data_IF_889724569799
#
_entry.id   IF_889724569799
#
_cell.length_a   1.000
_cell.length_b   1.000
_cell.length_c   1.000
_cell.angle_alpha   90.00
_cell.angle_beta   90.00
_cell.angle_gamma   90.00
#
_symmetry.space_group_name_H-M   'P 1'
#
loop_
_entity.id
_entity.type
_entity.pdbx_description
1 polymer ?
#
# COMPACT_ATOMS: atom_id res chain seq x y z
N UNK A 1 16.63 -4.93 -20.91
CA UNK A 1 14.92 -4.45 -20.82
C UNK A 1 14.14 -5.91 -19.95
N UNK A 2 12.98 -5.61 -19.62
CA UNK A 2 11.89 -6.85 -19.73
C UNK A 2 11.77 -7.03 -20.81
N UNK A 3 10.75 -8.34 -20.54
CA UNK A 3 10.31 -9.36 -22.23
C UNK A 3 9.34 -8.65 -22.64
N UNK A 4 8.75 -7.17 -22.32
CA UNK A 4 7.69 -6.94 -22.64
C UNK A 4 8.23 -5.33 -23.37
N UNK A 5 9.73 -5.50 -23.55
CA UNK A 5 10.46 -4.13 -23.95
C UNK A 5 10.51 -3.11 -23.65
N UNK A 6 10.13 -3.02 -21.80
CA UNK A 6 10.27 -1.76 -21.25
C UNK A 6 11.52 -1.79 -20.43
N UNK A 7 12.61 -0.57 -20.48
CA UNK A 7 13.85 -0.16 -20.46
C UNK A 7 14.01 -0.28 -19.01
N UNK A 8 15.09 -1.25 -18.11
CA UNK A 8 15.73 -1.16 -17.08
C UNK A 8 16.47 0.03 -16.83
N UNK A 9 16.05 0.95 -15.58
CA UNK A 9 16.72 2.10 -15.49
C UNK A 9 17.27 2.04 -14.30
N UNK A 10 18.49 1.97 -13.78
CA UNK A 10 19.11 2.19 -12.13
C UNK A 10 17.90 3.35 -11.49
N UNK A 11 18.47 3.60 -10.15
CA UNK A 11 18.01 4.40 -8.89
C UNK A 11 18.28 5.72 -9.67
N UNK A 12 18.71 6.07 -10.65
CA UNK A 12 19.40 7.59 -10.87
C UNK A 12 18.89 7.98 -12.80
N UNK A 13 18.26 7.08 -13.07
CA UNK A 13 17.72 6.60 -14.20
C UNK A 13 18.16 6.69 -15.59
N UNK A 14 19.62 6.06 -15.57
CA UNK A 14 20.27 5.72 -15.96
C UNK A 14 20.16 4.09 -16.76
N UNK A 15 20.08 3.88 -17.88
CA UNK A 15 20.22 3.01 -18.97
C UNK A 15 21.30 1.81 -18.48
N UNK A 16 21.39 1.06 -19.28
CA UNK A 16 22.64 -0.07 -19.26
C UNK A 16 23.89 0.63 -19.84
N UNK A 17 23.48 1.69 -20.80
CA UNK A 17 24.60 3.13 -21.33
C UNK A 17 24.56 4.19 -20.53
N UNK A 18 25.41 4.28 -19.99
CA UNK A 18 25.49 5.21 -18.68
C UNK A 18 25.39 6.90 -18.90
N UNK A 19 25.60 6.89 -20.58
CA UNK A 19 25.31 8.61 -21.54
C UNK A 19 23.68 8.22 -21.70
N UNK A 20 23.32 7.71 -21.76
CA UNK A 20 21.52 7.35 -21.98
C UNK A 20 20.91 7.11 -20.48
N UNK A 21 19.82 8.44 -20.29
CA UNK A 21 18.52 8.08 -19.38
C UNK A 21 17.21 7.79 -20.29
N UNK A 22 16.59 7.07 -19.27
CA UNK A 22 14.90 6.92 -19.93
C UNK A 22 14.01 7.26 -18.75
N UNK A 23 12.92 7.33 -19.02
CA UNK A 23 11.86 8.28 -18.04
C UNK A 23 10.90 7.93 -18.77
N UNK A 24 9.58 7.59 -17.45
CA UNK A 24 8.16 7.50 -18.16
C UNK A 24 7.65 5.75 -18.72
N UNK A 25 6.76 6.32 -19.16
CA UNK A 25 5.75 4.86 -20.03
C UNK A 25 6.42 3.90 -20.56
N UNK A 26 7.82 4.19 -21.06
CA UNK A 26 8.75 3.03 -21.84
C UNK A 26 9.96 2.18 -21.43
N UNK A 27 9.56 2.66 -19.60
CA UNK A 27 10.53 2.48 -18.66
C UNK A 27 10.05 0.94 -17.69
N UNK A 28 10.78 -0.02 -17.30
CA UNK A 28 10.77 -0.82 -15.98
C UNK A 28 11.06 0.02 -14.51
N UNK A 29 11.01 -0.24 -13.59
CA UNK A 29 10.99 0.96 -12.63
C UNK A 29 10.63 -0.32 -11.03
N UNK A 30 12.17 0.16 -10.23
CA UNK A 30 11.40 -0.54 -8.88
C UNK A 30 10.16 -0.47 -7.55
N UNK A 31 9.92 -1.85 -7.76
CA UNK A 31 8.49 -2.04 -7.07
C UNK A 31 8.55 -2.27 -5.90
N UNK A 32 8.16 -1.66 -4.90
CA UNK A 32 8.76 -1.59 -3.58
C UNK A 32 7.99 -2.99 -2.81
N UNK A 33 7.02 -3.32 -2.96
CA UNK A 33 6.22 -5.00 -2.87
C UNK A 33 7.14 -5.58 -2.73
N UNK A 34 7.72 -5.99 -4.16
CA UNK A 34 8.86 -7.21 -3.98
C UNK A 34 10.02 -7.14 -4.54
N UNK A 35 10.32 -5.74 -4.30
CA UNK A 35 12.06 -5.28 -4.29
C UNK A 35 12.73 -5.47 -5.90
N UNK A 36 11.99 -6.12 -6.62
CA UNK A 36 12.41 -6.11 -7.94
C UNK A 36 11.74 -4.95 -9.40
N UNK A 37 12.11 -5.29 -10.47
CA UNK A 37 11.62 -4.10 -11.46
C UNK A 37 10.07 -4.88 -11.85
N UNK A 38 9.64 -4.02 -12.40
CA UNK A 38 8.28 -4.17 -12.58
C UNK A 38 7.66 -2.90 -13.89
N UNK A 39 6.99 -3.11 -14.99
CA UNK A 39 6.19 -2.16 -15.69
C UNK A 39 4.98 -1.74 -15.20
N UNK A 40 5.25 -0.53 -14.48
CA UNK A 40 3.85 0.62 -14.28
C UNK A 40 3.89 1.90 -14.67
N UNK A 41 3.60 1.95 -15.76
CA UNK A 41 3.60 2.70 -16.87
C UNK A 41 1.76 3.57 -15.97
N UNK A 42 2.40 4.99 -15.27
CA UNK A 42 1.43 6.12 -14.57
C UNK A 42 2.30 7.29 -14.74
N UNK A 43 0.98 7.77 -15.14
CA UNK A 43 1.32 9.38 -15.25
C UNK A 43 2.28 10.19 -14.11
N UNK A 44 2.26 9.81 -12.34
CA UNK A 44 2.61 10.23 -11.28
C UNK A 44 4.06 9.38 -11.11
N UNK A 45 4.63 8.32 -11.99
CA UNK A 45 6.05 8.00 -12.12
C UNK A 45 6.53 8.67 -13.09
N UNK A 46 5.72 8.78 -14.19
CA UNK A 46 6.54 9.75 -15.41
C UNK A 46 6.94 10.60 -14.86
N UNK A 47 6.41 12.01 -14.28
CA UNK A 47 6.90 13.34 -13.60
C UNK A 47 7.82 12.73 -12.43
N UNK A 48 7.70 11.79 -11.87
CA UNK A 48 8.72 11.42 -10.78
C UNK A 48 10.20 11.34 -11.40
N UNK A 49 10.24 10.55 -12.61
CA UNK A 49 11.50 9.77 -12.69
C UNK A 49 12.05 10.98 -13.68
N UNK A 50 10.64 12.14 -14.43
CA UNK A 50 11.40 12.69 -15.21
C UNK A 50 12.44 14.01 -14.44
N UNK A 51 11.78 14.46 -13.73
CA UNK A 51 12.60 15.47 -12.70
C UNK A 51 13.72 14.20 -12.71
N UNK A 52 13.76 13.30 -11.80
CA UNK A 52 15.25 12.84 -11.27
C UNK A 52 16.04 12.28 -12.45
N UNK A 53 15.64 12.66 -13.67
CA UNK A 53 16.40 12.56 -14.73
C UNK A 53 17.08 14.05 -14.89
N UNK A 54 16.43 15.44 -14.49
CA UNK A 54 16.31 16.76 -14.60
C UNK A 54 17.70 16.84 -13.27
N UNK A 55 17.80 15.88 -12.44
CA UNK A 55 18.72 15.93 -11.06
C UNK A 55 19.65 15.25 -11.21
N UNK A 56 19.67 14.26 -12.19
CA UNK A 56 21.12 12.96 -11.91
C UNK A 56 22.08 13.72 -13.40
N UNK A 57 21.40 14.36 -14.31
CA UNK A 57 22.10 14.31 -15.66
C UNK A 57 23.39 14.69 -15.44
N UNK A 58 24.03 15.42 -14.79
CA UNK A 58 25.13 16.18 -14.92
C UNK A 58 25.97 15.02 -13.39
N UNK A 59 25.39 15.12 -12.93
CA UNK A 59 25.62 13.80 -11.74
C UNK A 59 24.88 13.32 -10.98
N UNK A 60 25.33 12.07 -10.73
CA UNK A 60 24.00 11.12 -9.56
C UNK A 60 24.02 12.30 -7.98
N UNK A 61 23.01 12.90 -7.99
CA UNK A 61 22.17 13.68 -6.82
C UNK A 61 20.80 12.91 -5.88
N UNK A 62 20.31 12.36 -6.46
CA UNK A 62 19.32 11.42 -5.88
C UNK A 62 18.63 10.59 -6.71
N UNK A 63 18.30 9.81 -5.49
CA UNK A 63 17.44 8.28 -5.68
C UNK A 63 16.30 8.17 -5.87
N UNK A 64 15.77 7.01 -7.09
CA UNK A 64 14.76 6.79 -7.11
C UNK A 64 14.18 6.04 -5.97
N UNK A 65 13.00 6.22 -5.13
CA UNK A 65 12.59 5.30 -4.06
C UNK A 65 11.59 4.53 -4.71
N UNK A 66 11.53 3.93 -5.61
CA UNK A 66 10.80 3.18 -6.12
C UNK A 66 9.08 3.88 -6.46
N UNK A 67 7.98 2.50 -6.45
CA UNK A 67 6.80 2.62 -6.80
C UNK A 67 6.29 1.53 -5.93
N UNK A 68 5.13 1.93 -5.64
CA UNK A 68 4.01 0.92 -5.18
C UNK A 68 2.81 0.93 -6.13
N UNK A 69 2.95 1.63 -7.74
CA UNK A 69 1.79 1.35 -8.20
C UNK A 69 0.49 1.99 -7.25
N UNK A 70 0.64 2.88 -6.95
CA UNK A 70 -0.61 3.96 -5.90
C UNK A 70 -1.54 4.52 -7.42
N UNK A 71 -2.87 3.73 -7.09
CA UNK A 71 -3.43 4.51 -8.39
C UNK A 71 -5.11 4.88 -7.68
N UNK A 72 -5.96 5.60 -8.16
CA UNK A 72 -7.17 5.53 -7.85
C UNK A 72 -8.24 5.92 -8.92
N UNK A 73 -9.34 5.00 -8.89
CA UNK A 73 -10.74 5.39 -9.70
C UNK A 73 -11.94 5.39 -9.46
N UNK A 74 -12.57 6.57 -9.98
CA UNK A 74 -14.06 7.21 -9.34
C UNK A 74 -15.32 6.34 -10.28
N UNK A 75 -15.54 5.62 -10.16
CA UNK A 75 -16.88 4.81 -11.05
C UNK A 75 -18.50 4.21 -10.40
N UNK A 76 -19.16 4.86 -11.27
CA UNK A 76 -20.28 4.22 -10.18
C UNK A 76 -20.51 4.54 -8.94
N UNK A 77 -20.34 6.24 -8.55
CA UNK A 77 -20.23 6.77 -7.47
C UNK A 77 -19.53 6.17 -6.31
N UNK A 78 -18.58 5.37 -6.74
CA UNK A 78 -17.82 5.05 -5.80
C UNK A 78 -16.37 5.21 -5.92
N UNK A 79 -15.45 5.42 -5.14
CA UNK A 79 -14.21 5.81 -4.87
C UNK A 79 -13.41 4.59 -4.43
N UNK A 80 -12.63 4.06 -5.29
CA UNK A 80 -11.92 3.19 -5.05
C UNK A 80 -10.03 3.57 -4.88
N UNK A 81 -9.57 3.17 -3.92
CA UNK A 81 -7.51 3.21 -3.63
C UNK A 81 -7.11 2.03 -3.72
N UNK A 82 -6.10 2.14 -4.69
CA UNK A 82 -5.23 0.64 -4.75
C UNK A 82 -3.61 1.25 -4.27
N UNK A 83 -3.55 0.56 -3.91
CA UNK A 83 -1.48 0.61 -3.69
C UNK A 83 -0.84 -1.02 -3.17
N UNK A 84 0.54 -1.34 -4.39
CA UNK A 84 0.83 -2.24 -3.65
C UNK A 84 -0.39 -3.78 -4.50
N UNK A 85 0.41 -4.75 -4.37
CA UNK A 85 0.03 -5.91 -4.75
C UNK A 85 -1.49 -6.39 -4.35
N UNK A 86 -2.15 -6.96 -5.35
CA UNK A 86 -3.44 -7.39 -5.16
C UNK A 86 -3.05 -9.19 -4.59
N UNK A 87 -4.20 -10.01 -4.29
CA UNK A 87 -4.11 -11.80 -4.28
C UNK A 87 -3.70 -11.95 -5.17
N UNK A 88 -4.34 -11.63 -6.14
CA UNK A 88 -4.25 -12.40 -7.65
C UNK A 88 -3.05 -11.68 -8.22
N UNK A 89 -2.59 -10.73 -8.25
CA UNK A 89 -0.99 -10.05 -9.01
C UNK A 89 0.02 -10.83 -7.71
N UNK A 90 0.37 -11.28 -6.54
CA UNK A 90 1.09 -11.34 -5.48
C UNK A 90 2.37 -12.82 -6.19
N UNK A 91 1.33 -13.70 -6.36
CA UNK A 91 2.43 -14.65 -6.97
C UNK A 91 2.53 -14.24 -8.03
N UNK A 92 2.05 -13.35 -9.11
CA UNK A 92 3.29 -12.91 -10.05
C UNK A 92 4.13 -12.12 -10.15
N UNK A 93 4.37 -11.46 -9.09
CA UNK A 93 5.07 -11.30 -8.81
C UNK A 93 6.54 -12.06 -7.31
N UNK A 94 5.90 -12.92 -7.28
CA UNK A 94 7.13 -13.82 -6.54
C UNK A 94 6.51 -13.68 -4.64
N UNK A 95 5.64 -13.28 -4.56
CA UNK A 95 5.29 -12.64 -2.89
C UNK A 95 4.45 -14.03 -2.75
N UNK A 96 4.86 -14.37 -1.66
CA UNK A 96 3.71 -15.17 -0.33
C UNK A 96 2.99 -14.54 0.57
N UNK A 97 2.03 -14.08 0.32
CA UNK A 97 0.84 -13.48 0.72
C UNK A 97 -0.15 -14.37 1.21
N UNK A 98 -0.69 -13.64 2.49
CA UNK A 98 -2.04 -13.66 3.15
C UNK A 98 -2.59 -12.43 2.68
N UNK A 99 -4.31 -12.56 2.98
CA UNK A 99 -4.57 -11.13 3.30
C UNK A 99 -6.36 -10.95 4.00
N UNK A 100 -6.59 -10.02 3.99
CA UNK A 100 -7.63 -9.48 5.12
C UNK A 100 -8.78 -9.10 4.06
N UNK A 101 -10.16 -9.16 4.24
CA UNK A 101 -11.47 -8.49 3.67
C UNK A 101 -11.73 -8.08 5.12
N UNK A 102 -11.80 -6.55 4.98
CA UNK A 102 -12.91 -5.90 6.01
C UNK A 102 -13.26 -4.80 5.76
N UNK A 103 -14.64 -4.48 6.36
CA UNK A 103 -16.25 -3.87 5.97
C UNK A 103 -16.38 -3.09 7.45
N UNK A 104 -16.11 -1.83 7.51
CA UNK A 104 -16.72 -0.83 8.95
C UNK A 104 -17.17 0.56 8.52
N UNK A 105 -17.74 1.09 9.27
CA UNK A 105 -17.90 2.74 9.25
C UNK A 105 -16.73 3.35 9.12
N UNK A 106 -16.40 4.38 8.12
CA UNK A 106 -15.43 5.52 7.99
C UNK A 106 -15.18 6.61 9.18
N UNK A 107 -16.74 6.51 10.28
CA UNK A 107 -16.91 7.10 11.13
C UNK A 107 -17.86 6.36 12.24
N UNK A 108 -18.14 6.91 13.70
CA UNK A 108 -19.17 6.85 14.88
C UNK A 108 -20.26 6.23 13.80
N UNK A 109 -21.30 5.47 14.36
CA UNK A 109 -22.66 5.40 14.14
C UNK A 109 -23.46 6.26 14.03
N UNK A 110 -23.18 6.63 15.40
CA UNK A 110 -24.57 7.51 15.24
C UNK A 110 -24.30 8.76 14.99
N UNK A 111 -23.55 9.29 14.08
CA UNK A 111 -23.28 10.49 12.88
C UNK A 111 -24.02 10.41 11.82
N UNK A 112 -24.68 11.25 11.56
CA UNK A 112 -26.25 11.58 10.84
C UNK A 112 -25.95 11.08 9.44
N UNK A 113 -24.89 11.00 8.82
CA UNK A 113 -24.42 10.57 7.49
C UNK A 113 -23.26 9.73 7.88
N UNK A 114 -23.10 8.72 7.03
CA UNK A 114 -22.14 7.77 7.45
C UNK A 114 -21.93 6.79 6.47
N UNK A 115 -21.15 6.16 5.69
CA UNK A 115 -20.82 5.71 4.97
C UNK A 115 -19.98 3.99 5.14
N UNK A 116 -19.93 3.47 4.61
CA UNK A 116 -19.42 1.84 4.54
C UNK A 116 -17.84 1.61 4.00
N UNK A 117 -17.04 1.44 4.65
CA UNK A 117 -15.47 1.76 3.49
C UNK A 117 -15.56 -0.23 3.47
N UNK A 118 -15.22 -0.93 2.54
CA UNK A 118 -14.65 -2.36 1.94
C UNK A 118 -12.93 -2.01 2.06
N UNK A 119 -12.31 -2.94 2.76
CA UNK A 119 -10.61 -2.75 2.65
C UNK A 119 -10.22 -3.88 2.61
N UNK A 120 -9.53 -4.06 1.95
CA UNK A 120 -8.27 -5.12 1.69
C UNK A 120 -7.52 -4.81 2.23
N UNK A 121 -6.04 -5.78 2.87
CA UNK A 121 -4.92 -5.75 3.47
C UNK A 121 -4.21 -6.90 2.77
N UNK A 122 -3.25 -7.11 2.55
CA UNK A 122 -1.98 -7.41 1.71
C UNK A 122 -0.96 -8.12 2.54
N UNK A 123 -0.11 -8.62 2.93
CA UNK A 123 0.92 -8.85 3.61
C UNK A 123 1.78 -10.22 3.51
N UNK A 124 3.43 -10.11 3.52
CA UNK A 124 3.34 -11.20 3.30
C UNK A 124 3.98 -11.79 4.52
N UNK A 125 3.70 -13.07 4.25
CA UNK A 125 3.53 -14.54 5.38
C UNK A 125 4.04 -14.65 6.45
N UNK A 126 5.33 -14.50 6.15
CA UNK A 126 6.57 -14.71 7.08
C UNK A 126 7.43 -13.71 7.66
N UNK A 127 7.30 -12.23 6.87
CA UNK A 127 7.87 -10.95 7.57
C UNK A 127 6.87 -10.35 8.38
N UNK A 128 5.55 -10.67 7.97
CA UNK A 128 3.85 -9.42 8.70
C UNK A 128 4.20 -8.22 7.91
N UNK A 129 5.26 -8.01 6.28
CA UNK A 129 5.41 -6.64 5.56
C UNK A 129 3.87 -6.15 4.93
N UNK A 130 3.49 -5.36 4.71
CA UNK A 130 2.55 -4.67 4.46
C UNK A 130 3.34 -4.26 2.81
N UNK A 131 2.18 -5.28 1.99
CA UNK A 131 2.42 -5.16 0.29
C UNK A 131 1.32 -4.92 -0.64
N UNK A 132 0.66 -4.49 0.15
CA UNK A 132 -0.57 -4.08 -1.07
C UNK A 132 -1.96 -3.91 -0.18
N UNK A 133 -2.59 -3.08 -0.74
CA UNK A 133 -4.03 -2.53 0.08
C UNK A 133 -4.98 -1.66 -0.81
N UNK A 134 -6.23 -1.83 -1.16
CA UNK A 134 -7.19 -1.52 -1.59
C UNK A 134 -8.28 -0.99 -0.75
N UNK A 135 -9.05 0.13 -1.14
CA UNK A 135 -9.90 0.65 -0.51
C UNK A 135 -11.09 1.27 -1.22
N UNK A 136 -12.29 0.54 -1.02
CA UNK A 136 -13.68 1.30 -2.05
C UNK A 136 -14.64 2.18 -1.04
N UNK A 137 -15.34 2.91 -1.26
CA UNK A 137 -16.68 3.86 -0.42
C UNK A 137 -17.51 4.63 -1.28
N UNK A 138 -18.36 4.57 -1.18
CA UNK A 138 -19.31 6.17 -1.64
C UNK A 138 -18.51 7.36 -1.15
N UNK A 139 -18.01 7.26 0.18
CA UNK A 139 -17.20 8.26 1.01
C UNK A 139 -15.71 8.45 -0.09
N UNK A 140 -15.65 9.62 -0.24
CA UNK A 140 -14.07 9.68 -0.39
C UNK A 140 -13.26 8.98 0.68
N UNK A 141 -12.47 8.33 0.32
CA UNK A 141 -11.27 7.27 1.22
C UNK A 141 -10.14 6.99 0.15
N UNK A 142 -9.96 7.60 -0.93
CA UNK A 142 -8.74 7.54 -1.56
C UNK A 142 -7.68 8.03 -0.88
N UNK A 143 -7.10 9.10 0.18
CA UNK A 143 -6.05 9.01 0.78
C UNK A 143 -5.97 8.34 1.81
N UNK A 144 -6.62 7.13 2.09
CA UNK A 144 -6.55 5.96 2.96
C UNK A 144 -5.10 5.34 1.51
N UNK A 145 -5.71 5.40 0.36
CA UNK A 145 -4.20 4.75 -0.03
C UNK A 145 -3.16 5.11 -0.40
N UNK A 146 -2.78 6.52 -0.18
CA UNK A 146 -1.93 6.77 -0.21
C UNK A 146 -0.83 7.12 1.02
N UNK A 147 -1.93 6.43 2.37
CA UNK A 147 -1.30 5.86 3.63
C UNK A 147 -0.60 4.63 3.60
N UNK A 148 -1.59 3.96 3.46
CA UNK A 148 -0.87 2.67 2.88
C UNK A 148 0.30 2.35 1.88
N UNK A 149 0.65 3.41 1.03
CA UNK A 149 1.43 3.24 -0.04
C UNK A 149 2.44 3.38 0.66
N UNK A 150 2.26 4.98 1.93
CA UNK A 150 3.33 5.18 2.86
C UNK A 150 4.14 3.73 3.69
N UNK A 151 3.20 3.21 4.11
CA UNK A 151 3.50 1.97 4.62
C UNK A 151 4.42 0.99 3.73
N UNK A 152 4.13 0.66 3.23
CA UNK A 152 4.82 -0.49 2.21
C UNK A 152 6.24 0.30 1.60
N UNK A 153 6.14 1.89 1.38
CA UNK A 153 7.26 2.78 1.02
C UNK A 153 8.31 2.68 2.40
N UNK A 154 7.62 2.28 3.86
CA UNK A 154 8.25 2.31 4.92
C UNK A 154 8.47 0.91 4.99
N UNK A 155 8.12 0.00 4.69
CA UNK A 155 8.57 -1.33 4.66
C UNK A 155 7.63 -1.68 6.52
N UNK A 156 6.36 -1.05 6.73
CA UNK A 156 5.60 -1.23 7.87
C UNK A 156 4.99 -2.76 7.78
N UNK A 157 4.95 -3.36 8.94
CA UNK A 157 4.37 -4.55 9.37
C UNK A 157 2.76 -4.27 9.45
N UNK A 158 1.82 -5.07 9.57
CA UNK A 158 0.54 -4.98 9.82
C UNK A 158 0.40 -4.55 11.48
N UNK A 159 1.49 -5.33 12.35
CA UNK A 159 1.70 -4.51 13.56
C UNK A 159 1.81 -3.09 13.57
N UNK A 160 3.19 -2.67 13.20
CA UNK A 160 3.34 -0.86 12.82
C UNK A 160 1.83 -0.60 12.89
N UNK A 161 1.22 -0.58 11.43
CA UNK A 161 -0.10 -0.20 10.96
C UNK A 161 -1.23 -0.15 12.20
N UNK A 162 -1.47 -1.31 13.10
CA UNK A 162 -2.15 -1.31 14.07
C UNK A 162 -2.38 -0.54 15.31
N UNK A 163 -1.28 0.29 15.39
CA UNK A 163 -0.67 0.62 16.34
C UNK A 163 -0.25 2.27 15.96
N UNK A 164 -0.63 2.69 14.06
CA UNK A 164 0.11 4.16 14.24
C UNK A 164 -1.32 5.08 14.85
N UNK A 165 -0.40 5.74 15.53
CA UNK A 165 -1.42 7.19 16.00
C UNK A 165 -1.82 7.85 15.19
N UNK A 166 -3.21 8.14 14.63
CA UNK A 166 -4.13 8.40 14.05
C UNK A 166 -4.93 9.56 14.67
N UNK A 167 -5.63 10.61 14.06
CA UNK A 167 -5.66 11.59 15.02
C UNK A 167 -7.56 11.00 15.34
N UNK A 168 -8.06 11.65 16.23
CA UNK A 168 -9.54 10.94 16.94
C UNK A 168 -10.59 12.53 16.32
N UNK A 169 -11.52 12.54 16.09
CA UNK A 169 -12.17 13.73 16.02
C UNK A 169 -13.74 12.72 15.51
N UNK A 170 -14.91 12.62 15.85
CA UNK A 170 -16.46 12.28 15.64
C UNK A 170 -16.76 12.25 14.16
N UNK A 171 -16.60 13.66 13.61
CA UNK A 171 -17.00 13.83 12.25
C UNK A 171 -16.14 13.54 11.26
N UNK A 172 -15.23 12.84 11.85
CA UNK A 172 -14.12 12.65 10.58
C UNK A 172 -13.68 11.13 10.85
N UNK A 173 -14.05 10.40 12.24
CA UNK A 173 -13.17 8.84 12.39
C UNK A 173 -13.74 8.81 13.36
N UNK A 174 -13.36 7.05 13.92
CA UNK A 174 -13.55 6.88 15.26
C UNK A 174 -12.06 6.53 15.94
N UNK A 175 -12.19 6.36 17.11
CA UNK A 175 -10.96 6.23 18.56
C UNK A 175 -9.94 5.36 17.68
N UNK A 176 -10.47 4.18 17.23
CA UNK A 176 -9.70 3.15 16.51
C UNK A 176 -10.21 3.66 14.85
N UNK A 177 -8.75 4.32 14.43
CA UNK A 177 -8.93 4.54 12.63
C UNK A 177 -9.17 3.43 11.69
N UNK A 178 -10.17 3.16 10.97
CA UNK A 178 -11.11 1.80 9.87
C UNK A 178 -9.31 1.05 9.51
N UNK A 179 -8.13 2.25 9.07
CA UNK A 179 -6.99 1.05 8.84
C UNK A 179 -6.46 0.29 10.34
N UNK A 180 -5.93 0.91 11.37
CA UNK A 180 -5.62 0.48 12.63
C UNK A 180 -6.94 -1.01 12.46
N UNK A 181 -8.11 -0.52 12.46
CA UNK A 181 -9.11 -2.11 12.73
C UNK A 181 -9.02 -3.02 11.36
N UNK A 182 -8.42 -2.74 10.60
CA UNK A 182 -7.90 -3.56 9.66
C UNK A 182 -6.56 -4.09 9.47
N UNK A 183 -5.92 -3.53 10.04
CA UNK A 183 -4.56 -4.18 10.67
C UNK A 183 -4.43 -4.77 11.85
N UNK A 184 -5.51 -4.89 13.01
CA UNK A 184 -6.37 -5.51 13.92
C UNK A 184 -6.84 -7.09 13.47
N UNK A 185 -7.27 -7.03 12.34
CA UNK A 185 -8.36 -8.05 11.55
C UNK A 185 -7.28 -9.34 11.22
N UNK A 186 -5.78 -8.11 10.86
CA UNK A 186 -4.43 -8.94 10.02
C UNK A 186 -3.99 -9.87 11.18
N UNK A 187 -4.02 -9.10 12.08
CA UNK A 187 -2.94 -9.84 13.42
C UNK A 187 -4.08 -10.63 14.22
N UNK A 188 -5.27 -10.19 13.94
CA UNK A 188 -6.59 -11.80 14.66
C UNK A 188 -6.12 -13.23 13.56
N UNK A 189 -5.74 -12.61 12.30
CA UNK A 189 -6.00 -13.90 11.80
C UNK A 189 -5.02 -15.03 11.86
N UNK A 190 -3.60 -14.18 12.30
CA UNK A 190 -2.25 -14.69 12.53
C UNK A 190 -1.75 -15.46 13.72
N UNK A 191 -3.24 -14.97 14.90
CA UNK A 191 -3.40 -15.73 15.91
C UNK A 191 -2.54 -14.80 17.04
N UNK A 192 -2.00 -13.47 17.02
CA UNK A 192 -0.92 -12.95 17.59
C UNK A 192 -1.73 -12.06 18.50
N UNK A 193 -3.11 -12.15 18.41
CA UNK A 193 -4.31 -11.52 19.35
C UNK A 193 -4.89 -13.00 19.70
N UNK A 194 -4.12 -13.02 20.81
CA UNK A 194 -4.82 -14.46 21.98
C UNK A 194 -6.07 -13.70 22.18
N UNK A 195 -7.35 -14.25 21.90
CA UNK A 195 -8.13 -14.13 22.54
C UNK A 195 -7.99 -14.49 24.08
N UNK A 196 -7.72 -13.34 24.95
CA UNK A 196 -7.80 -14.04 26.80
C UNK A 196 -9.14 -15.16 27.02
N UNK A 197 -8.64 -16.47 26.65
CA UNK A 197 -9.82 -17.22 27.22
C UNK A 197 -10.43 -16.88 28.61
N UNK A 198 -11.45 -16.16 28.55
CA UNK A 198 -12.04 -15.97 30.33
C UNK A 198 -12.15 -17.33 30.47
N UNK A 199 -12.54 -18.33 30.50
CA UNK A 199 -12.89 -19.56 31.23
C UNK A 199 -11.50 -20.22 31.80
N UNK A 200 -10.43 -19.95 31.31
CA UNK A 200 -8.78 -20.15 31.34
C UNK A 200 -8.29 -19.37 32.39
N UNK A 201 -9.00 -17.88 32.31
CA UNK A 201 -8.91 -17.33 33.67
C UNK A 201 -9.32 -17.53 34.84
N UNK A 202 -10.71 -17.80 34.76
CA UNK A 202 -11.93 -18.35 35.62
C UNK A 202 -11.63 -19.89 36.26
N UNK A 203 -10.42 -20.65 35.80
CA UNK A 203 -10.12 -21.89 36.27
C UNK A 203 -8.61 -21.52 37.07
N UNK A 204 -8.12 -20.22 36.94
CA UNK A 204 -6.97 -20.77 37.70
C UNK A 204 -7.48 -19.45 38.69
N UNK A 205 -8.44 -19.72 39.71
CA UNK A 205 -8.82 -18.86 40.86
C UNK A 205 -9.21 -20.17 41.75
#
# INVERSE_FOLDING_TARGET
MLPNGAIIVDDYMRTSNPDIYAAGDSCAVNYNPNGGHAYIPLATNAVRMGFLVGKNIFEPKMKYRGTQSTSGLHLFGFNIGSTGVTDSSSKAFGLETKSVLFEDFYRPEFMPSNEKILMRLVYEKDTLRIVGGQVMSKYDVTQSANTLSLAIQGRMTIEDLALVDFFFQPHFDRPWNYLNLLAHKALEQENVMNHVDVESFNAAK
#
